data_IF_431894632164
#
_entry.id   IF_431894632164
#
_cell.length_a   1.000
_cell.length_b   1.000
_cell.length_c   1.000
_cell.angle_alpha   90.00
_cell.angle_beta   90.00
_cell.angle_gamma   90.00
#
_symmetry.space_group_name_H-M   'P 1'
#
loop_
_entity.id
_entity.type
_entity.pdbx_description
1 polymer ?
#
# COMPACT_ATOMS: atom_id res chain seq x y z
N UNK A 1 -3.95 11.17 -9.27
CA UNK A 1 -4.99 10.36 -8.42
C UNK A 1 -6.72 11.67 -8.39
N UNK A 2 -7.14 11.35 -7.86
CA UNK A 2 -8.86 12.54 -8.19
C UNK A 2 -8.83 13.46 -6.65
N UNK A 3 -8.52 12.68 -5.72
CA UNK A 3 -8.43 13.59 -4.57
C UNK A 3 -7.42 15.01 -4.33
N UNK A 4 -6.33 14.15 -5.23
CA UNK A 4 -5.44 15.69 -5.24
C UNK A 4 -5.78 16.51 -5.93
N UNK A 5 -6.84 16.57 -6.75
CA UNK A 5 -7.55 17.64 -8.06
C UNK A 5 -9.05 17.69 -7.13
N UNK A 6 -9.37 17.44 -6.07
CA UNK A 6 -10.66 17.54 -5.36
C UNK A 6 -11.90 17.08 -6.00
N UNK A 7 -11.40 16.22 -6.81
CA UNK A 7 -12.91 15.81 -7.83
C UNK A 7 -13.69 15.33 -7.02
N UNK A 8 -14.68 15.95 -7.19
CA UNK A 8 -16.18 14.95 -6.59
C UNK A 8 -16.48 14.63 -5.06
N UNK A 9 -15.26 15.63 -4.61
CA UNK A 9 -14.83 15.60 -3.22
C UNK A 9 -16.63 15.89 -2.02
N UNK A 10 -17.06 17.20 -2.87
CA UNK A 10 -18.49 17.22 -1.87
C UNK A 10 -19.45 16.80 -2.58
N UNK A 11 -19.52 15.43 -3.01
CA UNK A 11 -20.99 14.66 -2.59
C UNK A 11 -20.62 13.48 -0.91
N UNK A 12 -19.53 13.72 -0.79
CA UNK A 12 -18.75 13.10 0.08
C UNK A 12 -18.81 13.71 1.79
N UNK A 13 -18.55 15.01 1.42
CA UNK A 13 -18.42 16.21 2.47
C UNK A 13 -20.09 16.67 2.61
N UNK A 14 -20.61 16.69 1.34
CA UNK A 14 -22.28 17.24 1.62
C UNK A 14 -22.93 15.96 2.60
N UNK A 15 -22.33 15.06 2.92
CA UNK A 15 -22.86 13.72 3.75
C UNK A 15 -22.47 14.33 5.31
N UNK A 16 -21.36 14.98 5.42
CA UNK A 16 -20.81 14.99 6.60
C UNK A 16 -19.56 14.61 6.76
N UNK A 17 -19.21 13.91 5.58
CA UNK A 17 -17.26 13.24 5.91
C UNK A 17 -16.62 14.38 5.74
N UNK A 18 -15.29 14.33 7.02
CA UNK A 18 -14.28 15.33 6.75
C UNK A 18 -13.01 14.67 5.67
N UNK A 19 -12.57 16.14 5.13
CA UNK A 19 -11.88 16.19 3.97
C UNK A 19 -9.90 14.84 4.45
N UNK A 20 -10.29 15.34 6.15
CA UNK A 20 -9.15 14.77 6.55
C UNK A 20 -9.65 12.68 6.47
N UNK A 21 -10.45 12.21 6.51
CA UNK A 21 -11.25 11.08 6.36
C UNK A 21 -10.14 10.46 5.18
N UNK A 22 -10.26 11.54 3.64
CA UNK A 22 -9.76 10.29 3.00
C UNK A 22 -8.05 10.63 3.22
N UNK A 23 -7.63 11.54 3.67
CA UNK A 23 -6.17 11.51 3.84
C UNK A 23 -5.89 10.36 4.78
N UNK A 24 -6.68 10.09 5.46
CA UNK A 24 -6.15 8.81 6.65
C UNK A 24 -6.42 7.23 5.99
N UNK A 25 -7.57 7.50 5.02
CA UNK A 25 -8.24 6.22 4.01
C UNK A 25 -6.68 6.07 2.90
N UNK A 26 -6.17 7.03 2.54
CA UNK A 26 -5.32 7.15 1.52
C UNK A 26 -3.59 6.26 2.83
N UNK A 27 -3.89 6.72 3.92
CA UNK A 27 -3.02 6.08 4.46
C UNK A 27 -2.66 4.29 4.58
N UNK A 28 -3.93 4.57 5.23
CA UNK A 28 -4.53 2.98 5.41
C UNK A 28 -3.92 1.55 4.22
N UNK A 29 -4.33 2.30 3.19
CA UNK A 29 -4.29 1.85 2.04
C UNK A 29 -3.08 1.55 1.97
N UNK A 30 -2.18 2.31 2.17
CA UNK A 30 -0.48 2.60 1.55
C UNK A 30 0.49 1.83 2.64
N UNK A 31 -0.41 1.47 3.44
CA UNK A 31 -0.08 0.52 5.08
C UNK A 31 0.00 -0.40 4.78
N UNK A 32 -1.51 -0.64 4.33
CA UNK A 32 -1.50 -2.73 3.94
C UNK A 32 -0.82 -2.66 2.83
N UNK A 33 -0.58 -2.04 1.77
CA UNK A 33 -0.02 -2.40 0.75
C UNK A 33 1.83 -2.38 1.03
N UNK A 34 2.35 -1.50 2.11
CA UNK A 34 3.52 -1.91 2.54
C UNK A 34 3.71 -3.11 3.12
N UNK A 35 2.90 -3.36 3.90
CA UNK A 35 2.83 -4.49 4.77
C UNK A 35 3.05 -6.07 3.91
N UNK A 36 2.07 -5.87 2.68
CA UNK A 36 2.14 -7.02 1.90
C UNK A 36 3.43 -7.06 1.24
N UNK A 37 4.20 -5.74 0.47
CA UNK A 37 5.63 -5.70 0.19
C UNK A 37 6.21 -6.14 0.86
N UNK A 38 6.60 -6.01 2.42
CA UNK A 38 7.03 -6.24 3.36
C UNK A 38 6.96 -8.09 3.29
N UNK A 39 6.37 -8.55 3.48
CA UNK A 39 6.21 -10.00 3.46
C UNK A 39 6.52 -10.70 2.44
N UNK A 40 6.54 -10.28 1.13
CA UNK A 40 6.73 -10.43 0.07
C UNK A 40 8.47 -10.37 -0.34
N UNK A 41 9.19 -9.48 0.23
CA UNK A 41 10.98 -9.26 0.56
C UNK A 41 11.05 -10.03 1.18
N UNK A 42 10.33 -10.18 2.17
CA UNK A 42 11.00 -10.93 3.30
C UNK A 42 11.28 -12.53 3.24
N UNK A 43 9.82 -13.16 2.15
CA UNK A 43 9.73 -14.31 1.61
C UNK A 43 10.88 -14.39 0.47
N UNK A 44 10.98 -13.73 -0.86
CA UNK A 44 12.26 -13.56 -1.59
C UNK A 44 13.52 -13.70 -0.99
N UNK A 45 13.43 -12.78 -0.24
CA UNK A 45 15.26 -12.93 0.62
C UNK A 45 15.40 -14.49 1.38
N UNK A 46 14.66 -15.37 1.73
CA UNK A 46 14.32 -16.03 2.37
C UNK A 46 14.74 -17.23 1.43
N UNK A 47 14.31 -17.49 -0.41
CA UNK A 47 13.85 -17.89 -1.22
C UNK A 47 15.21 -17.86 -2.52
N UNK A 48 15.81 -16.60 -1.95
CA UNK A 48 17.14 -16.31 -2.52
C UNK A 48 18.29 -16.75 -2.24
N UNK A 49 18.11 -17.30 -0.71
CA UNK A 49 19.47 -17.76 -0.20
C UNK A 49 19.73 -19.15 -0.29
N UNK A 50 18.25 -20.46 -0.52
CA UNK A 50 18.30 -21.26 -1.52
C UNK A 50 18.44 -21.76 -2.53
N UNK A 51 18.47 -20.70 -3.86
CA UNK A 51 18.57 -20.66 -5.01
C UNK A 51 20.65 -20.64 -5.42
N UNK A 52 21.17 -19.80 -4.81
CA UNK A 52 22.28 -19.80 -4.48
C UNK A 52 23.31 -21.13 -4.15
N UNK A 53 22.92 -21.43 -2.83
CA UNK A 53 23.20 -22.89 -2.60
C UNK A 53 23.24 -24.05 -3.73
N UNK A 54 22.03 -24.20 -4.67
CA UNK A 54 21.89 -25.21 -5.57
C UNK A 54 22.53 -25.24 -6.98
N UNK A 55 23.71 -24.42 -6.91
CA UNK A 55 24.21 -23.81 -8.37
C UNK A 55 25.66 -24.30 -8.01
N UNK A 56 26.34 -24.92 -7.21
CA UNK A 56 27.87 -25.29 -7.07
C UNK A 56 27.68 -27.21 -6.95
N UNK A 57 28.10 -27.67 -8.40
CA UNK A 57 28.18 -28.95 -8.69
C UNK A 57 28.44 -28.90 -10.26
#
# INVERSE_FOLDING_TARGET
AMFRRKAFLHWYTGEGMDEMEFTEAESNMNDLVSEYQQYQDATADEQGEFEEEGEED
#
